data_IF_023706102079
#
_entry.id   IF_023706102079
#
_cell.length_a   1.000
_cell.length_b   1.000
_cell.length_c   1.000
_cell.angle_alpha   90.00
_cell.angle_beta   90.00
_cell.angle_gamma   90.00
#
_symmetry.space_group_name_H-M   'P 1'
#
loop_
_entity.id
_entity.type
_entity.pdbx_description
1 polymer ?
#
# COMPACT_ATOMS: atom_id res chain seq x y z
N UNK A 1 9.54 38.05 -0.67
CA UNK A 1 7.78 37.90 -0.54
C UNK A 1 7.78 37.53 -2.02
N UNK A 2 8.60 37.15 -2.65
CA UNK A 2 8.39 37.33 -4.24
C UNK A 2 9.60 35.96 -4.80
N UNK A 3 9.29 34.66 -4.31
CA UNK A 3 9.42 32.63 -4.64
C UNK A 3 8.89 31.98 -4.65
N UNK A 4 7.45 32.14 -4.89
CA UNK A 4 6.30 30.79 -5.20
C UNK A 4 5.73 31.15 -5.95
N UNK A 5 6.50 30.86 -7.42
CA UNK A 5 6.01 30.37 -8.41
C UNK A 5 6.80 29.71 -8.89
N UNK A 6 7.25 28.27 -8.98
CA UNK A 6 7.95 27.12 -9.66
C UNK A 6 7.29 26.13 -9.60
N UNK A 7 6.72 25.46 -10.43
CA UNK A 7 6.89 23.78 -10.65
C UNK A 7 5.29 23.00 -10.39
N UNK A 8 3.99 23.84 -10.58
CA UNK A 8 2.96 23.08 -10.91
C UNK A 8 2.76 23.25 -12.34
N UNK A 9 2.18 21.81 -13.14
CA UNK A 9 1.62 21.87 -14.30
C UNK A 9 0.67 22.55 -14.03
N UNK A 10 -0.57 24.26 -15.11
CA UNK A 10 -0.66 24.69 -14.79
C UNK A 10 -2.17 23.45 -14.76
N UNK A 11 -2.88 23.52 -13.08
CA UNK A 11 -4.14 23.12 -13.40
C UNK A 11 -5.45 23.41 -14.43
N UNK A 12 -5.28 24.75 -14.55
CA UNK A 12 -6.09 25.26 -15.61
C UNK A 12 -5.87 24.77 -16.94
N UNK A 13 -4.74 24.25 -17.68
CA UNK A 13 -4.48 23.61 -18.88
C UNK A 13 -5.02 22.24 -18.87
N UNK A 14 -4.91 21.42 -17.63
CA UNK A 14 -5.47 20.05 -17.45
C UNK A 14 -6.55 20.14 -17.48
N UNK A 15 -7.49 21.05 -16.60
CA UNK A 15 -8.85 21.27 -16.61
C UNK A 15 -9.29 21.91 -17.80
N UNK A 16 -8.63 22.59 -18.71
CA UNK A 16 -9.24 23.50 -19.95
C UNK A 16 -8.70 21.88 -21.21
N UNK A 17 -7.80 21.38 -21.04
CA UNK A 17 -8.09 19.99 -21.58
C UNK A 17 -9.12 19.01 -21.66
N UNK A 18 -9.42 18.89 -20.04
CA UNK A 18 -10.44 17.53 -20.25
C UNK A 18 -11.50 18.53 -20.34
N UNK A 19 -12.10 19.92 -20.24
CA UNK A 19 -13.53 20.17 -20.44
C UNK A 19 -13.32 19.95 -21.93
N UNK A 20 -12.05 20.71 -22.88
CA UNK A 20 -12.40 20.46 -24.14
C UNK A 20 -12.49 19.42 -24.99
N UNK A 21 -12.13 18.14 -24.22
CA UNK A 21 -12.18 16.65 -24.65
C UNK A 21 -13.87 16.10 -24.31
N UNK A 22 -14.40 17.00 -23.02
CA UNK A 22 -15.71 16.76 -22.67
C UNK A 22 -16.66 17.24 -23.71
N UNK A 23 -16.85 18.71 -24.61
CA UNK A 23 -17.15 19.36 -25.09
C UNK A 23 -17.20 18.89 -26.98
N UNK A 24 -16.22 18.03 -26.94
CA UNK A 24 -15.56 17.35 -28.93
C UNK A 24 -16.92 16.37 -29.19
N UNK A 25 -17.64 16.17 -28.64
CA UNK A 25 -18.39 14.74 -29.02
C UNK A 25 -19.65 14.98 -29.70
N UNK A 26 -20.30 16.59 -29.56
CA UNK A 26 -21.30 16.80 -30.45
C UNK A 26 -21.80 16.60 -31.92
N UNK A 27 -20.82 16.41 -32.61
CA UNK A 27 -20.36 16.39 -33.65
C UNK A 27 -21.00 14.95 -34.56
N UNK A 28 -22.53 14.59 -35.22
CA UNK A 28 -23.18 13.54 -35.90
C UNK A 28 -23.51 12.57 -35.25
N UNK A 29 -24.94 12.70 -34.09
CA UNK A 29 -25.24 11.30 -33.73
C UNK A 29 -26.31 10.83 -34.29
N UNK A 30 -25.90 9.14 -34.18
CA UNK A 30 -27.27 8.05 -35.09
C UNK A 30 -28.01 7.69 -33.46
N UNK A 31 -29.10 7.75 -33.92
CA UNK A 31 -30.18 7.38 -32.74
C UNK A 31 -29.77 5.60 -33.33
N UNK A 32 -29.68 4.96 -32.26
CA UNK A 32 -29.49 3.44 -33.11
C UNK A 32 -30.75 2.33 -32.61
N UNK A 33 -31.75 3.29 -31.80
CA UNK A 33 -33.14 2.53 -31.38
C UNK A 33 -33.75 2.94 -32.54
N UNK A 34 -33.60 3.91 -33.28
CA UNK A 34 -34.48 4.30 -34.57
C UNK A 34 -34.23 3.56 -35.52
N UNK A 35 -32.64 3.57 -36.05
CA UNK A 35 -32.12 2.76 -36.78
C UNK A 35 -32.69 1.07 -36.84
N UNK A 36 -32.76 0.23 -35.76
CA UNK A 36 -32.98 -0.60 -35.36
C UNK A 36 -34.05 -1.14 -35.47
N UNK A 37 -34.94 -0.42 -35.31
CA UNK A 37 -37.25 -0.64 -35.79
C UNK A 37 -37.01 0.06 -36.96
N UNK A 38 -35.94 0.89 -38.00
CA UNK A 38 -36.28 0.96 -39.19
C UNK A 38 -35.60 -0.18 -40.11
N UNK A 39 -34.75 -0.93 -39.61
CA UNK A 39 -34.91 -2.04 -40.13
C UNK A 39 -35.75 -3.33 -39.65
N UNK A 40 -35.75 -3.70 -38.83
CA UNK A 40 -36.71 -4.41 -38.08
C UNK A 40 -37.98 -4.70 -38.97
N UNK A 41 -38.79 -3.31 -39.44
CA UNK A 41 -39.64 -2.89 -39.84
C UNK A 41 -39.11 -3.03 -41.81
N UNK A 42 -38.17 -3.06 -42.47
CA UNK A 42 -37.52 -4.14 -43.40
C UNK A 42 -37.79 -2.48 -44.30
N UNK A 43 -37.54 -1.44 -43.80
CA UNK A 43 -37.17 -0.02 -44.78
C UNK A 43 -35.91 -0.38 -45.54
N UNK A 44 -34.55 -1.20 -45.40
CA UNK A 44 -33.35 -1.19 -45.59
C UNK A 44 -33.33 -2.33 -46.89
N UNK A 45 -34.39 -3.23 -46.70
CA UNK A 45 -34.61 -3.96 -47.52
C UNK A 45 -34.53 -5.69 -47.23
N UNK A 46 -34.42 -6.93 -47.38
CA UNK A 46 -34.80 -7.83 -47.24
C UNK A 46 -33.14 -8.48 -46.88
N UNK A 47 -31.91 -8.44 -47.46
CA UNK A 47 -30.74 -8.70 -47.61
C UNK A 47 -30.05 -7.96 -46.08
N UNK A 48 -29.18 -9.17 -45.79
CA UNK A 48 -28.25 -8.81 -44.77
C UNK A 48 -28.65 -9.05 -43.31
N UNK A 49 -29.76 -9.97 -43.46
CA UNK A 49 -30.06 -10.40 -42.26
C UNK A 49 -29.09 -11.91 -41.84
N UNK A 50 -28.24 -12.20 -40.98
CA UNK A 50 -27.61 -13.35 -40.60
C UNK A 50 -28.07 -14.14 -39.30
N UNK A 51 -28.41 -15.28 -39.36
CA UNK A 51 -28.30 -16.52 -38.50
C UNK A 51 -27.40 -16.67 -36.89
N UNK A 52 -27.42 -17.08 -36.15
CA UNK A 52 -26.07 -16.97 -34.81
C UNK A 52 -24.97 -17.65 -35.25
N UNK A 53 -24.45 -18.60 -36.82
CA UNK A 53 -23.90 -19.33 -37.64
C UNK A 53 -22.98 -18.85 -38.55
N UNK A 54 -24.29 -16.92 -38.39
CA UNK A 54 -23.43 -16.43 -39.88
C UNK A 54 -24.42 -16.88 -41.43
N UNK A 55 -25.05 -17.45 -41.31
CA UNK A 55 -25.77 -17.80 -42.67
C UNK A 55 -27.12 -16.54 -43.01
N UNK A 56 -27.29 -16.28 -44.24
CA UNK A 56 -27.94 -15.27 -44.61
C UNK A 56 -29.54 -15.48 -44.29
N UNK A 57 -30.44 -14.97 -43.68
CA UNK A 57 -31.55 -15.12 -43.21
C UNK A 57 -32.22 -13.83 -43.72
N UNK A 58 -34.09 -14.13 -43.63
CA UNK A 58 -35.12 -12.80 -43.24
C UNK A 58 -34.64 -11.68 -42.72
N UNK A 59 -34.27 -10.66 -42.97
CA UNK A 59 -34.37 -9.57 -41.69
C UNK A 59 -35.46 -9.68 -40.26
N UNK A 60 -36.73 -10.19 -40.61
CA UNK A 60 -37.71 -10.39 -39.85
C UNK A 60 -37.29 -11.31 -38.21
N UNK A 61 -36.54 -12.70 -39.33
CA UNK A 61 -36.19 -13.38 -38.57
C UNK A 61 -34.64 -13.64 -38.53
N UNK A 62 -33.62 -12.66 -38.47
CA UNK A 62 -32.28 -12.05 -37.97
C UNK A 62 -31.88 -12.20 -36.62
N UNK A 63 -30.86 -12.99 -36.40
CA UNK A 63 -30.34 -12.62 -34.34
C UNK A 63 -29.54 -11.54 -34.72
N UNK A 64 -28.48 -11.62 -36.28
CA UNK A 64 -27.72 -10.88 -36.34
C UNK A 64 -28.13 -9.89 -37.52
N UNK A 65 -26.99 -8.76 -38.28
CA UNK A 65 -26.91 -7.84 -39.46
C UNK A 65 -25.53 -7.94 -39.83
N UNK A 66 -25.42 -7.86 -41.60
CA UNK A 66 -24.35 -7.53 -41.93
C UNK A 66 -23.88 -5.94 -41.33
N UNK A 67 -22.50 -5.91 -41.57
CA UNK A 67 -21.73 -4.98 -41.09
C UNK A 67 -22.00 -3.58 -42.18
N UNK A 68 -22.32 -4.29 -43.31
CA UNK A 68 -22.48 -3.35 -44.63
C UNK A 68 -24.06 -2.62 -44.44
N UNK A 69 -25.28 -4.04 -43.79
CA UNK A 69 -26.26 -2.83 -43.47
C UNK A 69 -26.29 -2.54 -42.00
N UNK A 70 -25.50 -2.56 -41.68
CA UNK A 70 -25.77 -1.81 -40.28
C UNK A 70 -25.36 -0.38 -41.06
N UNK A 71 -23.72 0.15 -41.57
CA UNK A 71 -23.12 1.01 -42.08
C UNK A 71 -24.28 1.69 -42.90
N UNK A 72 -25.12 0.85 -43.72
CA UNK A 72 -25.77 1.66 -44.68
C UNK A 72 -27.21 2.32 -44.05
N UNK A 73 -27.56 1.37 -43.03
CA UNK A 73 -28.47 2.06 -42.10
C UNK A 73 -28.54 2.99 -41.04
N UNK A 74 -27.67 2.66 -40.62
CA UNK A 74 -27.22 3.34 -38.91
C UNK A 74 -25.67 4.26 -39.20
N UNK A 75 -24.68 4.39 -39.96
CA UNK A 75 -24.19 5.24 -40.49
C UNK A 75 -22.62 4.92 -40.15
N UNK A 76 -21.63 5.79 -40.31
CA UNK A 76 -20.61 5.36 -39.53
C UNK A 76 -20.17 6.34 -37.68
N UNK A 77 -21.34 6.86 -37.53
CA UNK A 77 -20.92 8.39 -36.78
C UNK A 77 -21.45 7.05 -35.20
N UNK A 78 -20.98 8.06 -33.56
CA UNK A 78 -21.16 7.67 -32.87
C UNK A 78 -22.39 7.61 -32.45
N UNK A 79 -23.33 7.00 -31.55
CA UNK A 79 -24.58 7.28 -30.84
C UNK A 79 -24.54 8.82 -30.08
N UNK A 80 -25.31 9.65 -29.60
CA UNK A 80 -25.45 10.68 -29.18
C UNK A 80 -24.97 10.39 -27.53
N UNK A 81 -24.31 11.18 -27.22
CA UNK A 81 -23.92 11.21 -25.53
C UNK A 81 -24.81 11.77 -25.10
N UNK A 82 -25.49 10.71 -24.29
CA UNK A 82 -26.95 11.01 -23.56
C UNK A 82 -26.43 11.01 -21.46
N UNK A 83 -26.02 12.34 -21.45
CA UNK A 83 -25.86 12.67 -20.09
C UNK A 83 -26.63 12.11 -18.80
N UNK A 84 -28.37 12.12 -19.24
CA UNK A 84 -28.87 11.58 -17.72
C UNK A 84 -28.46 10.09 -18.01
N UNK A 85 -28.41 9.27 -18.92
CA UNK A 85 -28.10 7.91 -19.05
C UNK A 85 -26.14 7.35 -18.49
N UNK A 86 -25.53 8.80 -18.70
CA UNK A 86 -23.80 8.34 -18.04
C UNK A 86 -24.01 8.94 -16.67
N UNK A 87 -24.49 9.98 -16.51
CA UNK A 87 -24.89 10.01 -14.91
C UNK A 87 -25.55 9.45 -13.94
N UNK A 88 -26.67 8.99 -14.74
CA UNK A 88 -27.31 7.50 -13.68
C UNK A 88 -26.06 6.69 -13.43
N UNK A 89 -25.71 5.74 -14.73
CA UNK A 89 -24.37 4.66 -14.45
C UNK A 89 -23.55 5.48 -13.96
N UNK A 90 -22.65 6.28 -14.03
CA UNK A 90 -21.77 6.63 -13.09
C UNK A 90 -21.63 6.91 -11.91
N UNK A 91 -22.88 7.25 -11.05
CA UNK A 91 -23.31 7.07 -9.88
C UNK A 91 -23.45 6.19 -8.86
N UNK A 92 -24.46 5.13 -9.86
CA UNK A 92 -24.54 3.79 -9.59
C UNK A 92 -23.40 3.07 -9.41
N UNK A 93 -22.32 3.45 -10.51
CA UNK A 93 -21.36 2.80 -10.33
C UNK A 93 -20.00 3.28 -9.50
N UNK A 94 -20.00 4.33 -9.19
CA UNK A 94 -18.50 5.44 -8.69
C UNK A 94 -19.27 5.16 -6.87
N UNK A 95 -20.30 5.60 -6.89
CA UNK A 95 -20.67 6.21 -5.50
C UNK A 95 -20.21 5.04 -4.53
N UNK A 96 -20.47 3.65 -4.91
CA UNK A 96 -20.26 2.75 -3.64
C UNK A 96 -18.40 2.72 -3.31
N UNK A 97 -17.62 3.35 -4.40
CA UNK A 97 -16.59 3.08 -4.02
C UNK A 97 -15.75 3.80 -3.43
N UNK A 98 -16.55 5.27 -3.84
CA UNK A 98 -15.84 6.23 -3.22
C UNK A 98 -15.81 6.04 -1.56
N UNK A 99 -16.63 5.36 -1.25
CA UNK A 99 -16.71 5.18 0.81
C UNK A 99 -15.93 4.21 0.76
N UNK A 100 -15.64 3.25 -0.26
CA UNK A 100 -14.20 2.47 0.17
C UNK A 100 -13.02 3.74 0.18
N UNK A 101 -13.21 4.41 -0.96
CA UNK A 101 -11.83 5.34 -1.13
C UNK A 101 -11.36 5.87 0.48
N UNK A 102 -12.75 6.49 1.22
CA UNK A 102 -12.43 6.84 2.21
C UNK A 102 -12.11 6.03 3.67
N UNK A 103 -11.96 4.67 3.67
CA UNK A 103 -11.68 3.49 4.44
C UNK A 103 -9.75 3.51 3.92
N UNK A 104 -9.33 3.82 3.02
CA UNK A 104 -7.40 3.84 2.82
C UNK A 104 -7.41 4.38 4.04
N UNK A 105 -6.02 4.05 4.52
CA UNK A 105 -5.28 4.77 5.31
C UNK A 105 -4.58 6.07 4.93
N UNK A 106 -4.91 7.18 5.29
CA UNK A 106 -4.44 8.66 5.30
C UNK A 106 -4.10 9.01 6.55
N UNK A 107 -2.50 9.02 6.48
CA UNK A 107 -1.84 9.70 7.38
C UNK A 107 -0.78 10.85 7.30
N UNK A 108 -0.75 11.19 5.78
CA UNK A 108 0.36 11.93 5.99
C UNK A 108 0.45 13.84 6.71
N UNK A 109 1.48 14.07 6.67
CA UNK A 109 1.62 15.20 7.32
C UNK A 109 0.96 16.54 7.12
N UNK A 110 1.01 16.58 5.73
CA UNK A 110 -0.07 17.51 5.06
C UNK A 110 -1.43 17.34 4.45
N UNK A 111 -2.41 17.88 4.35
CA UNK A 111 -3.30 17.75 3.39
C UNK A 111 -3.25 17.19 2.00
N UNK A 112 -2.50 17.53 1.65
CA UNK A 112 -1.99 18.05 0.28
C UNK A 112 -1.34 16.48 -0.14
N UNK A 113 -0.70 15.97 0.94
CA UNK A 113 0.04 15.01 0.40
C UNK A 113 -1.07 13.24 0.93
N UNK A 114 -2.03 14.08 1.68
CA UNK A 114 -3.30 12.79 1.81
C UNK A 114 -4.26 12.70 0.49
N UNK A 115 -4.17 13.86 -0.37
CA UNK A 115 -5.02 14.14 -1.88
C UNK A 115 -4.12 13.24 -2.80
N UNK A 116 -2.99 13.60 -3.03
CA UNK A 116 -2.08 13.46 -3.30
C UNK A 116 -2.24 11.52 -3.43
N UNK A 117 -1.86 10.71 -1.81
CA UNK A 117 -1.83 9.21 -2.00
C UNK A 117 -3.27 8.91 -2.29
N UNK A 118 -4.41 9.29 -2.39
CA UNK A 118 -5.69 9.17 -2.67
C UNK A 118 -5.70 8.73 -4.63
N UNK A 119 -4.96 10.07 -4.89
CA UNK A 119 -5.02 10.22 -6.77
C UNK A 119 -4.17 8.78 -6.64
N UNK A 120 -2.96 8.78 -5.88
CA UNK A 120 -1.73 7.78 -6.64
C UNK A 120 -2.57 6.11 -6.40
N UNK A 121 -3.57 6.21 -5.18
CA UNK A 121 -4.38 5.33 -5.17
C UNK A 121 -5.06 4.51 -6.45
N UNK A 122 -5.93 5.50 -6.79
CA UNK A 122 -6.74 5.70 -7.59
C UNK A 122 -6.09 5.60 -9.08
N UNK A 123 -5.51 6.51 -9.69
CA UNK A 123 -4.56 6.41 -10.59
C UNK A 123 -3.79 5.03 -11.26
N UNK A 124 -3.49 4.41 -10.23
CA UNK A 124 -2.48 2.95 -9.81
C UNK A 124 -2.97 1.98 -8.78
N UNK A 125 -4.02 1.10 -9.11
CA UNK A 125 -4.32 0.20 -8.53
C UNK A 125 -3.06 -1.06 -8.03
N UNK A 126 -2.14 -0.91 -9.30
CA UNK A 126 -0.84 -2.18 -8.64
C UNK A 126 -0.26 -1.25 -7.85
N UNK A 127 0.18 -0.10 -7.86
CA UNK A 127 1.27 0.55 -7.11
C UNK A 127 0.35 0.66 -5.75
N UNK A 128 -1.24 0.32 -5.39
CA UNK A 128 -1.58 0.39 -3.65
C UNK A 128 -1.48 -0.89 -3.59
N UNK A 129 -1.26 -1.91 -4.52
CA UNK A 129 -1.60 -3.40 -4.17
C UNK A 129 -0.23 -3.60 -3.78
N UNK A 130 0.38 -3.15 -4.35
CA UNK A 130 2.69 -3.49 -4.62
C UNK A 130 2.51 -3.18 -3.22
N UNK A 131 2.37 -2.09 -2.65
CA UNK A 131 2.75 -1.23 -1.46
C UNK A 131 2.33 -1.87 -0.16
N UNK A 132 0.88 -2.28 -0.51
CA UNK A 132 0.14 -3.20 0.78
C UNK A 132 0.82 -4.74 0.59
N UNK A 133 1.50 -5.62 -0.24
CA UNK A 133 2.05 -6.44 -0.31
C UNK A 133 3.27 -6.71 0.19
N UNK A 134 3.84 -5.62 0.04
CA UNK A 134 5.31 -4.94 0.76
C UNK A 134 5.39 -5.31 1.75
N UNK A 135 4.25 -4.26 2.69
CA UNK A 135 4.11 -4.33 3.73
C UNK A 135 3.62 -5.23 4.56
N UNK A 136 3.13 -6.60 3.87
CA UNK A 136 2.80 -7.82 4.62
C UNK A 136 4.01 -8.91 4.21
N UNK A 137 5.24 -8.61 3.17
CA UNK A 137 6.32 -9.27 2.83
C UNK A 137 7.22 -9.21 3.88
N UNK A 138 7.32 -8.00 4.77
CA UNK A 138 8.28 -7.41 5.05
C UNK A 138 8.42 -7.37 6.66
N UNK A 139 6.68 -7.32 7.48
CA UNK A 139 6.40 -7.80 8.44
C UNK A 139 6.88 -9.49 9.12
N UNK A 140 6.67 -10.03 7.76
CA UNK A 140 6.50 -11.67 7.91
C UNK A 140 7.84 -11.80 7.50
N UNK A 141 9.11 -11.12 7.11
CA UNK A 141 10.21 -11.42 7.03
C UNK A 141 10.88 -11.00 8.10
N UNK A 142 10.29 -10.11 8.89
CA UNK A 142 10.82 -9.69 9.55
C UNK A 142 11.04 -9.98 11.36
N UNK A 143 9.23 -10.38 11.04
CA UNK A 143 9.07 -11.80 12.67
C UNK A 143 9.91 -13.01 12.48
N UNK A 144 10.17 -13.60 11.23
CA UNK A 144 11.11 -15.12 11.10
C UNK A 144 12.43 -14.30 11.68
N UNK A 145 13.53 -13.27 11.04
CA UNK A 145 14.81 -13.47 10.89
C UNK A 145 14.46 -13.23 13.35
N UNK A 146 13.80 -12.45 13.43
CA UNK A 146 13.79 -12.15 14.98
C UNK A 146 13.35 -13.40 15.71
N UNK A 147 12.57 -14.26 15.28
CA UNK A 147 11.80 -15.72 15.44
C UNK A 147 13.43 -16.56 16.32
N UNK A 148 14.19 -16.76 15.68
CA UNK A 148 15.85 -16.99 15.38
C UNK A 148 16.45 -16.52 16.98
N UNK A 149 16.21 -15.27 17.22
CA UNK A 149 16.71 -14.47 18.23
C UNK A 149 16.54 -14.58 19.91
N UNK A 150 17.05 -15.21 20.56
CA UNK A 150 16.93 -15.62 22.09
C UNK A 150 17.96 -14.16 22.98
N UNK A 151 17.00 -12.77 22.66
CA UNK A 151 17.50 -11.62 23.76
C UNK A 151 16.39 -11.03 24.18
N UNK A 152 16.41 -10.18 25.32
CA UNK A 152 15.69 -9.20 25.87
C UNK A 152 14.81 -8.08 25.09
N UNK A 153 13.78 -8.08 24.69
CA UNK A 153 12.98 -6.92 24.22
C UNK A 153 12.59 -7.09 22.29
N UNK A 154 13.66 -8.41 22.15
CA UNK A 154 13.14 -9.16 20.55
C UNK A 154 11.80 -9.33 19.98
N UNK A 155 10.77 -9.14 20.65
CA UNK A 155 9.06 -8.99 20.53
C UNK A 155 8.76 -7.72 20.33
N UNK A 156 9.59 -6.79 21.40
CA UNK A 156 9.29 -5.30 20.84
C UNK A 156 10.14 -4.67 19.99
N UNK A 157 11.20 -5.29 19.66
CA UNK A 157 11.95 -5.13 18.59
C UNK A 157 11.26 -4.97 17.01
N UNK A 158 10.24 -6.28 16.89
CA UNK A 158 9.42 -6.90 15.70
C UNK A 158 8.07 -5.80 15.53
N UNK A 159 8.11 -5.53 16.77
CA UNK A 159 6.52 -4.45 16.88
C UNK A 159 6.88 -3.21 16.54
N UNK A 160 7.65 -2.24 16.87
CA UNK A 160 8.15 -0.96 16.60
C UNK A 160 8.99 -1.27 14.98
N UNK A 161 9.78 -1.89 15.04
CA UNK A 161 10.33 -2.02 13.41
C UNK A 161 8.92 -2.00 12.32
N UNK A 162 7.81 -2.82 12.61
CA UNK A 162 6.94 -3.04 12.11
C UNK A 162 5.61 -1.92 11.90
N UNK A 163 5.49 -1.14 13.25
CA UNK A 163 4.77 -0.11 13.62
C UNK A 163 5.32 1.04 12.40
N UNK A 164 6.46 1.24 12.19
CA UNK A 164 7.13 2.46 11.64
C UNK A 164 7.53 2.33 10.40
N UNK A 165 7.25 0.98 10.02
CA UNK A 165 7.20 0.47 8.19
C UNK A 165 6.98 2.05 7.31
N UNK A 166 5.91 2.92 8.18
CA UNK A 166 5.13 3.64 7.29
C UNK A 166 6.00 4.88 7.23
N UNK A 167 7.44 5.07 7.97
CA UNK A 167 7.84 6.30 8.48
C UNK A 167 9.28 6.25 7.68
N UNK A 168 9.91 7.41 7.67
CA UNK A 168 11.37 7.24 7.04
C UNK A 168 12.07 7.18 8.77
N UNK A 169 12.34 5.80 8.65
CA UNK A 169 13.04 5.46 9.57
C UNK A 169 14.53 5.43 9.89
N UNK A 170 15.62 6.59 10.20
CA UNK A 170 16.74 6.05 10.38
C UNK A 170 17.48 5.73 11.61
N UNK A 171 18.24 4.54 11.25
CA UNK A 171 18.87 4.54 12.66
C UNK A 171 20.78 4.79 12.35
N UNK A 172 20.58 4.58 13.64
CA UNK A 172 22.36 5.67 13.77
C UNK A 172 22.81 4.42 14.72
N UNK A 173 24.15 4.01 14.29
CA UNK A 173 24.93 2.89 14.61
C UNK A 173 26.45 3.15 15.30
N UNK A 174 26.42 4.88 15.28
CA UNK A 174 27.55 5.60 15.45
C UNK A 174 27.91 6.01 17.02
N UNK A 175 28.81 5.76 17.54
CA UNK A 175 28.65 6.41 19.43
C UNK A 175 28.34 5.22 20.27
N UNK A 176 28.10 4.01 19.95
CA UNK A 176 27.52 3.13 20.59
C UNK A 176 25.81 3.33 20.87
N UNK A 177 25.55 4.24 20.03
CA UNK A 177 23.97 4.36 20.42
C UNK A 177 23.45 3.23 20.29
N UNK A 178 22.92 2.27 18.86
CA UNK A 178 22.14 1.35 18.80
C UNK A 178 22.77 0.46 19.76
N UNK A 179 23.71 -0.03 19.88
CA UNK A 179 24.52 -1.08 20.57
C UNK A 179 23.99 -1.06 22.44
N UNK A 180 24.21 0.07 22.75
CA UNK A 180 23.81 0.66 23.50
C UNK A 180 22.39 0.54 24.00
N UNK A 181 21.98 0.85 23.27
CA UNK A 181 20.31 1.06 22.82
C UNK A 181 19.68 -0.92 23.49
N UNK A 182 20.19 -2.27 22.52
CA UNK A 182 20.04 -3.01 22.65
C UNK A 182 20.34 -4.02 23.42
N UNK A 183 21.51 -3.83 23.99
CA UNK A 183 22.06 -4.27 24.94
C UNK A 183 22.19 -3.81 26.20
N UNK A 184 22.17 -2.44 26.77
CA UNK A 184 21.91 -2.23 28.44
C UNK A 184 20.37 -2.91 29.06
N UNK A 185 20.53 -3.07 29.84
CA UNK A 185 19.24 -3.55 31.23
C UNK A 185 18.57 -2.17 31.07
N UNK A 186 19.25 -0.89 31.43
CA UNK A 186 18.04 0.42 31.57
C UNK A 186 17.47 0.70 30.35
N UNK A 187 17.84 -0.11 29.30
CA UNK A 187 17.25 0.32 28.00
C UNK A 187 15.87 -0.53 27.73
N UNK A 188 15.34 -1.27 28.56
CA UNK A 188 14.40 -2.34 28.37
C UNK A 188 13.54 -1.83 28.74
N UNK A 189 13.10 -0.46 29.51
CA UNK A 189 12.12 0.47 29.92
C UNK A 189 11.82 1.35 28.10
N UNK A 190 13.08 1.58 27.33
CA UNK A 190 12.24 2.23 26.08
C UNK A 190 12.09 1.37 25.35
N UNK A 191 12.19 0.16 25.15
CA UNK A 191 11.40 -0.91 24.18
C UNK A 191 10.39 -1.05 24.61
N UNK A 192 9.88 -0.98 26.27
CA UNK A 192 8.34 -1.73 26.08
C UNK A 192 7.26 -0.25 26.19
N UNK A 193 8.16 1.01 26.56
CA UNK A 193 7.42 1.93 26.42
C UNK A 193 6.98 2.77 24.93
N UNK A 194 8.03 2.41 24.37
CA UNK A 194 7.80 2.58 22.57
C UNK A 194 6.89 1.58 22.60
N UNK A 195 7.19 0.20 22.55
CA UNK A 195 6.16 -0.77 22.02
C UNK A 195 4.67 -0.26 22.24
N UNK A 196 4.69 0.55 23.39
CA UNK A 196 3.12 0.51 24.09
C UNK A 196 2.46 1.92 22.93
N UNK A 197 3.37 2.45 23.23
CA UNK A 197 2.82 3.86 22.26
C UNK A 197 2.62 4.22 21.13
N UNK A 198 3.15 3.14 20.29
CA UNK A 198 2.74 2.22 19.05
C UNK A 198 1.58 1.51 19.28
N UNK A 199 1.28 1.05 20.35
CA UNK A 199 0.18 -0.29 20.09
C UNK A 199 -1.55 0.73 20.50
N UNK A 200 -1.12 1.67 19.06
CA UNK A 200 -3.36 1.99 18.86
C UNK A 200 -3.97 1.29 18.04
N UNK A 201 -4.84 0.57 18.42
CA UNK A 201 -5.82 0.08 17.13
C UNK A 201 -6.63 0.53 16.71
N UNK A 202 -6.23 0.60 15.16
CA UNK A 202 -6.90 1.34 14.30
C UNK A 202 -7.70 0.40 13.42
N UNK A 203 -7.64 -0.35 14.28
CA UNK A 203 -8.59 -1.58 13.17
C UNK A 203 -10.38 -1.49 13.32
N UNK A 204 -11.14 -1.79 12.15
CA UNK A 204 -12.06 -2.10 11.58
C UNK A 204 -13.14 -0.85 12.56
N UNK A 205 -13.22 -0.14 11.86
CA UNK A 205 -14.48 1.03 11.99
C UNK A 205 -15.79 0.33 11.78
N UNK A 206 -16.98 0.62 12.71
CA UNK A 206 -18.14 0.12 12.22
C UNK A 206 -18.92 0.85 10.45
N UNK A 207 -18.49 2.05 10.13
CA UNK A 207 -18.47 2.46 8.94
C UNK A 207 -17.45 1.92 8.31
N UNK A 208 -16.50 1.42 8.33
CA UNK A 208 -16.00 0.55 6.84
C UNK A 208 -16.42 -0.69 6.91
N UNK A 209 -16.69 -1.99 7.80
CA UNK A 209 -17.70 -2.83 7.85
C UNK A 209 -18.63 -2.38 7.55
N UNK A 210 -19.43 -1.84 7.33
CA UNK A 210 -20.62 -1.31 6.49
C UNK A 210 -20.60 -0.88 5.10
N UNK A 211 -19.59 -0.18 4.95
CA UNK A 211 -19.11 0.40 3.23
C UNK A 211 -18.78 -0.83 2.62
N UNK A 212 -17.98 -2.07 3.18
CA UNK A 212 -17.54 -2.93 2.56
C UNK A 212 -18.98 -3.77 2.16
N UNK A 213 -20.25 -4.09 3.04
CA UNK A 213 -20.97 -4.59 2.93
C UNK A 213 -21.98 -4.06 2.16
N UNK A 214 -22.09 -2.68 1.73
CA UNK A 214 -22.55 -1.75 0.60
C UNK A 214 -22.26 -1.96 -0.39
N UNK A 215 -20.75 -2.18 -0.74
CA UNK A 215 -20.38 -2.32 -1.80
C UNK A 215 -20.36 -3.86 -2.23
N UNK A 216 -20.52 -4.37 -1.97
CA UNK A 216 -20.93 -6.03 -1.64
C UNK A 216 -22.20 -6.14 -2.29
N UNK A 217 -23.07 -5.43 -1.83
CA UNK A 217 -24.72 -5.55 -1.66
C UNK A 217 -24.93 -5.10 -2.87
N UNK A 218 -24.72 -3.44 -3.13
CA UNK A 218 -24.58 -2.93 -4.41
C UNK A 218 -23.63 -3.76 -5.76
N UNK A 219 -22.89 -4.13 -5.84
CA UNK A 219 -22.70 -5.13 -6.94
C UNK A 219 -23.55 -6.42 -6.79
N UNK A 220 -23.83 -7.30 -6.32
CA UNK A 220 -24.38 -7.90 -6.28
C UNK A 220 -26.04 -8.05 -6.86
N UNK A 221 -26.23 -6.34 -6.77
CA UNK A 221 -27.59 -6.03 -7.15
C UNK A 221 -27.67 -5.56 -8.52
N UNK A 222 -26.33 -4.87 -9.12
CA UNK A 222 -25.56 -4.92 -10.40
C UNK A 222 -25.69 -6.57 -11.29
N UNK A 223 -25.19 -7.46 -10.72
CA UNK A 223 -25.13 -8.49 -11.47
C UNK A 223 -26.25 -9.05 -11.87
N UNK A 224 -27.25 -8.93 -10.56
CA UNK A 224 -28.74 -9.30 -11.08
C UNK A 224 -29.52 -8.66 -12.10
N UNK A 225 -29.14 -7.26 -11.59
CA UNK A 225 -29.74 -6.49 -12.77
C UNK A 225 -29.73 -6.94 -14.10
N UNK A 226 -27.97 -7.22 -14.38
CA UNK A 226 -27.86 -7.37 -15.46
C UNK A 226 -27.93 -8.58 -15.99
N UNK A 227 -28.54 -9.31 -15.30
CA UNK A 227 -28.95 -11.17 -16.25
C UNK A 227 -30.16 -10.72 -16.44
N UNK A 228 -31.33 -9.65 -15.87
CA UNK A 228 -32.49 -9.47 -16.14
C UNK A 228 -32.53 -8.73 -17.08
N UNK A 229 -31.81 -7.35 -17.18
CA UNK A 229 -31.83 -6.44 -18.24
C UNK A 229 -31.66 -6.81 -20.01
N UNK A 230 -30.95 -8.53 -20.03
CA UNK A 230 -30.67 -8.58 -21.00
C UNK A 230 -31.74 -8.97 -22.17
N UNK A 231 -32.99 -8.85 -21.36
CA UNK A 231 -34.24 -9.29 -22.24
C UNK A 231 -34.82 -7.68 -22.55
N UNK A 232 -34.19 -6.54 -22.31
CA UNK A 232 -35.11 -5.46 -22.52
C UNK A 232 -34.16 -3.88 -23.20
N UNK A 233 -32.82 -4.10 -23.34
CA UNK A 233 -32.46 -3.21 -23.94
C UNK A 233 -31.29 -3.70 -24.30
N UNK A 234 -30.83 -2.61 -25.59
CA UNK A 234 -29.58 -2.57 -26.41
C UNK A 234 -28.37 -1.98 -25.64
N UNK A 235 -28.63 -0.77 -24.74
CA UNK A 235 -27.41 0.16 -24.16
C UNK A 235 -26.31 -0.90 -23.60
N UNK A 236 -25.79 -0.48 -23.70
CA UNK A 236 -24.11 -0.85 -22.58
C UNK A 236 -24.48 -0.61 -21.46
N UNK A 237 -25.02 -1.96 -21.05
CA UNK A 237 -25.02 -2.13 -18.91
C UNK A 237 -23.96 -2.02 -18.36
N UNK A 238 -23.70 -0.93 -17.79
CA UNK A 238 -22.40 -0.41 -16.99
C UNK A 238 -21.25 -1.42 -15.97
N UNK A 239 -21.54 -2.71 -16.67
CA UNK A 239 -20.78 -4.00 -16.43
C UNK A 239 -19.58 -3.76 -15.77
N UNK A 240 -18.35 -3.35 -17.18
CA UNK A 240 -17.77 -3.00 -17.24
C UNK A 240 -17.08 -2.35 -16.18
N UNK A 241 -17.34 -1.06 -16.13
CA UNK A 241 -16.86 0.08 -15.10
C UNK A 241 -17.10 -0.35 -13.85
N UNK A 242 -17.97 -1.59 -12.57
CA UNK A 242 -18.11 -1.93 -11.74
C UNK A 242 -17.19 -2.69 -11.23
N UNK A 243 -16.89 -3.70 -12.78
CA UNK A 243 -15.97 -4.52 -12.16
C UNK A 243 -14.20 -3.90 -12.38
N UNK A 244 -13.80 -2.95 -12.84
CA UNK A 244 -12.43 -2.29 -12.70
C UNK A 244 -12.17 -2.05 -11.44
N UNK A 245 -13.20 -1.85 -10.66
CA UNK A 245 -13.23 -1.17 -9.42
C UNK A 245 -13.03 -1.97 -8.17
N UNK A 246 -12.86 -3.69 -8.76
CA UNK A 246 -13.16 -4.88 -7.49
C UNK A 246 -11.83 -4.72 -7.20
N UNK A 247 -10.89 -4.50 -7.40
CA UNK A 247 -9.63 -4.63 -6.91
C UNK A 247 -9.24 -3.67 -5.60
N UNK A 248 -10.22 -2.68 -4.96
CA UNK A 248 -10.17 -1.69 -3.96
C UNK A 248 -10.56 -2.52 -2.91
N UNK A 249 -11.60 -4.03 -3.22
CA UNK A 249 -12.03 -4.16 -2.00
C UNK A 249 -10.71 -5.06 -1.54
N UNK A 250 -9.90 -5.98 -1.75
CA UNK A 250 -9.01 -6.42 -1.26
C UNK A 250 -8.08 -5.84 -0.93
N UNK A 251 -7.72 -4.76 -1.15
CA UNK A 251 -6.89 -3.47 -0.96
C UNK A 251 -7.23 -2.73 0.37
N UNK A 252 -8.70 -2.88 0.58
CA UNK A 252 -9.33 -1.41 1.50
C UNK A 252 -9.07 -3.02 2.56
N UNK A 253 -9.31 -3.86 2.71
CA UNK A 253 -9.40 -4.99 3.49
C UNK A 253 -8.31 -5.18 4.04
N UNK A 254 -7.18 -5.37 3.04
CA UNK A 254 -6.05 -5.79 3.16
C UNK A 254 -5.11 -4.80 4.29
N UNK A 255 -5.68 -3.21 3.71
CA UNK A 255 -5.31 -2.19 4.72
C UNK A 255 -5.50 -2.51 6.18
N UNK A 256 -7.20 -2.43 6.12
CA UNK A 256 -7.70 -2.65 7.70
C UNK A 256 -7.28 -3.61 8.69
N UNK A 257 -7.12 -4.73 7.75
CA UNK A 257 -6.12 -5.92 8.69
C UNK A 257 -4.86 -5.58 9.10
N UNK A 258 -4.00 -5.15 8.15
CA UNK A 258 -2.83 -4.85 8.58
C UNK A 258 -2.59 -3.24 9.46
N UNK A 259 -3.37 -2.41 9.60
CA UNK A 259 -3.84 -1.24 10.64
C UNK A 259 -2.26 -0.41 10.57
N UNK A 260 -1.83 -0.07 9.48
CA UNK A 260 -0.25 0.62 9.31
C UNK A 260 -0.48 1.55 10.27
N UNK A 261 0.65 2.29 10.89
CA UNK A 261 0.58 2.97 11.87
C UNK A 261 1.17 4.00 10.59
N UNK A 262 0.93 5.08 10.41
CA UNK A 262 1.03 6.11 9.51
C UNK A 262 0.80 7.55 9.89
N UNK A 263 0.00 7.87 11.21
CA UNK A 263 0.07 8.98 11.80
C UNK A 263 1.40 9.38 12.28
N UNK A 264 2.21 11.03 10.98
CA UNK A 264 3.50 10.94 11.29
C UNK A 264 4.15 11.80 13.00
N UNK A 265 2.94 12.75 13.29
CA UNK A 265 2.45 13.37 14.31
C UNK A 265 2.79 12.76 15.85
N UNK A 266 1.46 11.39 15.46
CA UNK A 266 1.66 10.60 17.01
C UNK A 266 2.65 9.48 16.80
N UNK A 267 3.19 9.41 15.74
CA UNK A 267 4.49 8.68 15.23
C UNK A 267 5.88 9.51 16.02
N UNK A 268 5.89 10.40 15.78
CA UNK A 268 6.74 11.08 16.14
C UNK A 268 6.97 11.55 17.78
N UNK A 269 6.08 11.97 18.43
CA UNK A 269 5.36 12.31 19.61
C UNK A 269 6.04 10.96 19.98
N UNK A 270 5.77 9.90 19.81
CA UNK A 270 5.90 8.14 20.60
C UNK A 270 7.39 8.34 20.61
N UNK A 271 8.05 8.39 19.36
CA UNK A 271 9.11 8.30 19.51
C UNK A 271 10.00 9.28 20.21
N UNK A 272 9.98 10.55 20.33
CA UNK A 272 10.66 11.58 21.01
C UNK A 272 10.45 11.50 22.72
N UNK A 273 9.35 10.53 23.05
CA UNK A 273 9.01 10.59 24.28
C UNK A 273 9.62 9.02 24.66
N UNK A 274 10.03 7.88 24.12
CA UNK A 274 10.81 6.93 24.39
C UNK A 274 12.56 7.44 24.38
N UNK A 275 12.77 7.91 23.11
CA UNK A 275 14.02 8.86 23.09
C UNK A 275 14.56 9.42 24.66
N UNK A 276 13.57 9.84 25.17
CA UNK A 276 13.86 10.68 26.81
C UNK A 276 14.22 9.41 27.63
N UNK A 277 14.03 8.18 27.45
CA UNK A 277 14.46 7.00 28.14
C UNK A 277 15.75 6.47 28.00
N UNK A 278 16.72 6.92 26.71
CA UNK A 278 17.36 5.94 26.20
C UNK A 278 19.06 6.64 27.08
N UNK A 279 19.30 5.44 27.19
CA UNK A 279 21.01 5.57 27.95
C UNK A 279 21.77 4.81 27.07
N UNK A 280 23.29 5.12 27.57
CA UNK A 280 24.44 5.41 26.46
C UNK A 280 25.55 4.77 27.75
N UNK A 281 26.32 3.60 27.18
CA UNK A 281 26.95 2.60 28.25
C UNK A 281 28.03 3.89 28.66
N UNK A 282 28.63 3.87 29.22
CA UNK A 282 29.73 4.63 30.25
C UNK A 282 31.31 4.49 28.98
N UNK A 283 32.23 5.35 28.79
CA UNK A 283 33.78 5.25 28.43
C UNK A 283 34.28 4.50 28.47
N UNK A 284 34.04 4.11 30.31
CA UNK A 284 35.10 2.99 30.83
C UNK A 284 34.14 2.07 31.82
N UNK A 285 34.75 0.68 31.98
CA UNK A 285 34.06 -0.05 32.26
C UNK A 285 33.74 -0.22 34.16
N UNK A 286 32.29 -0.45 34.47
CA UNK A 286 32.09 -0.20 35.89
C UNK A 286 32.15 0.89 36.57
N UNK A 287 31.52 1.94 35.68
CA UNK A 287 30.39 3.36 35.39
C UNK A 287 29.35 3.03 35.22
N UNK A 288 28.32 3.99 35.76
CA UNK A 288 27.13 3.92 35.27
C UNK A 288 27.11 4.24 34.09
N UNK A 289 25.94 3.76 33.35
CA UNK A 289 24.86 4.00 32.05
C UNK A 289 24.57 5.47 31.76
N UNK A 290 24.99 6.63 31.08
CA UNK A 290 24.73 7.57 30.56
C UNK A 290 23.20 8.17 30.18
N UNK A 291 22.68 9.22 30.74
CA UNK A 291 21.54 9.67 29.82
C UNK A 291 21.62 9.91 28.35
N UNK A 292 21.50 9.30 27.21
CA UNK A 292 21.62 9.63 25.66
C UNK A 292 21.52 10.97 25.48
N UNK A 293 20.30 12.10 25.66
CA UNK A 293 20.22 13.02 26.09
C UNK A 293 21.23 14.60 26.59
N UNK A 294 22.06 13.70 27.72
CA UNK A 294 23.46 14.70 27.72
C UNK A 294 24.44 14.49 26.89
N UNK A 295 24.75 13.44 26.60
CA UNK A 295 25.74 13.22 25.78
C UNK A 295 25.79 13.48 24.31
N UNK A 296 24.77 13.32 23.51
CA UNK A 296 24.43 13.79 22.37
C UNK A 296 22.81 14.01 21.73
N UNK A 297 23.06 14.80 20.93
CA UNK A 297 21.39 15.64 20.39
C UNK A 297 21.01 14.25 18.91
N UNK A 298 21.74 13.15 18.65
CA UNK A 298 21.36 12.01 18.09
C UNK A 298 20.55 11.31 18.85
N UNK A 299 20.16 10.19 17.97
CA UNK A 299 19.20 8.58 18.47
C UNK A 299 19.30 7.87 17.77
N UNK A 300 19.77 6.45 18.12
CA UNK A 300 19.40 5.34 17.60
C UNK A 300 18.41 5.06 16.56
N UNK A 301 16.72 5.60 17.07
CA UNK A 301 16.26 5.68 16.28
C UNK A 301 15.34 6.69 16.28
N UNK A 302 15.45 7.69 14.88
CA UNK A 302 14.88 9.18 14.23
C UNK A 302 13.97 8.96 13.55
N UNK A 303 13.11 9.70 13.38
CA UNK A 303 12.26 9.84 11.94
C UNK A 303 13.27 10.99 11.25
N UNK A 304 13.45 10.81 9.72
CA UNK A 304 13.89 11.52 9.13
C UNK A 304 12.78 13.18 9.14
N UNK A 305 12.91 14.15 8.93
CA UNK A 305 12.01 15.64 9.06
C UNK A 305 12.04 15.63 7.31
N UNK A 306 11.00 16.05 7.07
CA UNK A 306 11.10 16.38 5.76
C UNK A 306 11.59 17.66 5.12
N UNK A 307 12.53 17.35 3.90
CA UNK A 307 13.04 18.29 3.40
C UNK A 307 12.52 19.33 2.61
N UNK A 308 12.33 20.53 2.46
CA UNK A 308 11.58 21.35 1.24
C UNK A 308 12.57 21.14 0.17
N UNK A 309 11.70 20.60 -0.94
CA UNK A 309 12.30 20.88 -2.36
C UNK A 309 13.23 18.96 -2.42
N UNK A 310 13.09 18.37 -1.07
CA UNK A 310 13.56 16.60 -1.50
C UNK A 310 13.37 16.24 -2.63
N UNK A 311 14.20 15.70 -3.43
CA UNK A 311 14.20 14.69 -4.35
C UNK A 311 12.71 13.49 -4.03
N UNK A 312 13.31 13.18 -2.90
CA UNK A 312 13.24 11.76 -1.94
C UNK A 312 11.64 12.36 -1.32
N UNK A 313 10.71 13.17 -1.45
CA UNK A 313 9.78 13.39 -0.94
C UNK A 313 8.97 11.97 -0.90
N UNK A 314 8.38 11.20 -1.57
CA UNK A 314 7.42 10.17 -1.80
C UNK A 314 7.72 9.13 -0.48
N UNK A 315 9.39 9.09 -0.06
CA UNK A 315 9.77 8.48 1.12
C UNK A 315 9.29 8.71 2.63
N UNK A 316 9.36 10.51 2.54
CA UNK A 316 9.07 11.26 3.83
C UNK A 316 7.33 11.15 3.81
N UNK A 317 6.68 10.63 2.96
CA UNK A 317 5.48 10.39 3.17
C UNK A 317 4.79 9.51 3.75
N UNK A 318 4.19 9.74 5.13
CA UNK A 318 4.19 8.61 6.02
C UNK A 318 2.65 7.73 5.49
N UNK A 319 1.84 7.93 4.90
CA UNK A 319 0.49 7.45 4.10
C UNK A 319 1.18 5.66 3.35
N UNK A 320 0.42 4.56 3.48
CA UNK A 320 1.18 3.67 3.37
C UNK A 320 1.06 3.10 1.71
N UNK A 321 1.05 4.00 0.90
CA UNK A 321 0.60 3.71 -0.66
C UNK A 321 2.60 4.43 -0.92
N UNK A 322 3.01 4.97 -0.41
CA UNK A 322 4.21 5.07 -0.60
C UNK A 322 5.41 4.42 -0.11
N UNK A 323 4.92 3.23 0.59
CA UNK A 323 5.94 2.31 1.16
C UNK A 323 6.70 1.51 -0.38
N UNK A 324 6.26 1.53 -1.21
CA UNK A 324 7.55 1.44 -2.71
C UNK A 324 8.81 2.22 -2.64
N UNK A 325 8.64 3.48 -2.35
CA UNK A 325 9.89 4.68 -2.26
C UNK A 325 10.60 4.24 -1.26
N UNK A 326 9.73 4.02 0.29
CA UNK A 326 10.46 3.46 1.34
C UNK A 326 10.88 1.98 2.16
N UNK A 327 11.00 1.21 1.02
CA UNK A 327 11.24 -0.41 0.96
C UNK A 327 12.65 -0.71 1.06
N UNK A 328 13.84 0.09 0.40
CA UNK A 328 15.22 -0.18 1.03
C UNK A 328 15.65 0.35 2.03
N UNK A 329 15.30 2.16 2.25
CA UNK A 329 15.74 2.07 3.57
C UNK A 329 15.05 2.10 4.88
N UNK A 330 13.88 1.69 5.03
CA UNK A 330 13.20 0.86 5.58
C UNK A 330 14.07 -0.70 6.36
N UNK A 331 14.05 -0.95 5.03
CA UNK A 331 14.70 -3.00 5.05
C UNK A 331 16.32 -2.74 5.65
N UNK A 332 17.02 -1.69 5.25
CA UNK A 332 18.48 -1.42 5.38
C UNK A 332 18.62 -1.10 7.20
N UNK A 333 17.61 -0.21 7.96
CA UNK A 333 17.22 0.15 8.87
C UNK A 333 16.96 -1.03 10.08
N UNK A 334 16.17 -1.98 9.40
CA UNK A 334 15.68 -3.05 9.96
C UNK A 334 16.55 -4.26 10.17
N UNK A 335 17.40 -4.09 9.32
CA UNK A 335 19.10 -5.14 9.13
C UNK A 335 19.72 -4.86 9.78
N UNK A 336 19.90 -3.41 10.39
CA UNK A 336 21.33 -2.57 11.55
C UNK A 336 20.85 -3.35 13.04
N UNK A 337 19.11 -2.99 13.17
CA UNK A 337 18.39 -3.68 14.48
C UNK A 337 18.61 -5.06 14.18
N UNK A 338 18.44 -6.11 13.28
CA UNK A 338 18.39 -7.37 12.93
C UNK A 338 19.59 -7.76 13.57
N UNK A 339 20.58 -7.25 12.80
CA UNK A 339 22.22 -7.57 13.27
C UNK A 339 22.82 -7.66 14.61
N UNK A 340 22.53 -6.66 15.05
CA UNK A 340 22.56 -6.16 16.67
C UNK A 340 22.12 -7.39 17.73
N UNK A 341 20.80 -7.83 17.60
CA UNK A 341 20.11 -8.80 17.80
C UNK A 341 20.94 -9.80 17.85
N UNK A 342 21.18 -10.23 16.75
CA UNK A 342 21.41 -11.70 16.07
C UNK A 342 23.09 -11.54 16.91
N UNK A 343 23.74 -10.75 17.14
CA UNK A 343 24.89 -10.63 17.34
C UNK A 343 24.76 -11.17 18.95
N UNK A 344 24.45 -10.35 19.49
CA UNK A 344 23.79 -10.39 20.81
C UNK A 344 22.93 -11.69 21.87
N UNK A 345 22.32 -12.13 20.53
CA UNK A 345 21.44 -13.53 21.01
C UNK A 345 23.17 -14.71 20.72
N UNK A 346 23.66 -14.75 19.79
CA UNK A 346 24.88 -15.38 19.67
C UNK A 346 25.60 -15.52 20.65
N UNK A 347 26.16 -14.12 21.21
CA UNK A 347 27.36 -13.90 22.47
C UNK A 347 26.32 -14.81 23.52
N UNK A 348 25.11 -14.55 23.79
CA UNK A 348 24.26 -15.20 24.90
C UNK A 348 24.36 -16.83 25.08
N UNK A 349 24.22 -16.79 24.02
CA UNK A 349 23.84 -18.57 23.56
C UNK A 349 25.48 -19.17 23.69
N UNK A 350 26.58 -18.26 23.61
CA UNK A 350 27.69 -18.93 23.88
C UNK A 350 28.24 -18.59 25.55
N UNK A 351 27.30 -18.21 26.09
CA UNK A 351 27.51 -17.89 27.41
C UNK A 351 28.55 -16.94 27.63
N UNK A 352 29.17 -15.69 27.28
CA UNK A 352 29.28 -14.47 26.98
C UNK A 352 28.71 -13.29 27.58
N UNK A 353 29.30 -13.05 28.65
CA UNK A 353 29.22 -11.38 29.03
C UNK A 353 29.55 -10.43 28.26
N UNK A 354 28.91 -9.06 28.48
CA UNK A 354 28.96 -8.22 27.60
C UNK A 354 30.72 -7.36 28.00
N UNK A 355 31.14 -7.30 28.97
CA UNK A 355 32.16 -6.90 30.07
C UNK A 355 32.97 -8.36 30.08
N UNK A 356 34.18 -8.59 29.24
CA UNK A 356 34.99 -9.66 29.15
C UNK A 356 35.98 -10.34 30.68
N UNK A 357 35.98 -9.03 31.08
CA UNK A 357 36.29 -9.09 32.70
C UNK A 357 35.50 -9.76 33.85
N UNK A 358 34.07 -10.06 33.35
CA UNK A 358 33.20 -10.74 33.99
C UNK A 358 33.08 -12.22 33.95
N UNK A 359 32.78 -12.95 34.71
CA UNK A 359 32.12 -14.24 34.22
C UNK A 359 30.50 -14.41 34.34
N UNK A 360 30.36 -15.06 33.07
CA UNK A 360 29.03 -14.91 32.67
C UNK A 360 28.06 -15.53 34.17
N UNK A 361 26.87 -14.51 34.31
CA UNK A 361 25.97 -15.35 35.54
C UNK A 361 24.88 -15.75 35.55
N UNK A 362 24.86 -17.54 35.32
CA UNK A 362 23.72 -18.21 35.74
C UNK A 362 22.73 -17.93 36.86
N UNK A 363 22.81 -17.17 37.62
CA UNK A 363 21.94 -17.24 38.64
C UNK A 363 21.11 -16.50 38.36
N UNK A 364 19.19 -16.91 38.91
CA UNK A 364 18.40 -16.52 38.62
C UNK A 364 16.99 -17.02 38.19
N UNK A 365 17.47 -17.67 37.62
CA UNK A 365 16.83 -18.05 36.22
C UNK A 365 15.25 -18.83 36.89
N UNK A 366 14.55 -17.97 37.09
CA UNK A 366 13.21 -18.64 36.60
C UNK A 366 12.51 -18.42 34.86
N UNK A 367 12.75 -19.01 34.06
CA UNK A 367 12.11 -19.01 32.94
C UNK A 367 13.34 -18.29 31.59
N UNK A 368 14.47 -18.43 32.02
CA UNK A 368 15.34 -18.06 30.81
C UNK A 368 15.74 -16.35 30.36
N UNK A 369 15.31 -15.85 31.39
CA UNK A 369 16.17 -14.27 31.25
C UNK A 369 17.54 -14.49 31.75
N UNK A 370 18.06 -13.30 30.62
CA UNK A 370 19.23 -12.86 31.23
C UNK A 370 19.51 -11.98 31.86
N UNK A 371 20.61 -12.39 33.21
CA UNK A 371 20.62 -11.56 33.80
C UNK A 371 21.49 -9.95 33.67
N UNK A 372 20.91 -9.11 34.14
CA UNK A 372 20.94 -7.62 33.98
C UNK A 372 22.53 -7.75 33.91
N UNK A 373 23.32 -8.10 35.02
CA UNK A 373 24.92 -7.98 35.26
C UNK A 373 25.61 -8.21 33.72
N UNK A 374 25.14 -9.29 33.07
CA UNK A 374 25.68 -9.77 31.72
C UNK A 374 25.61 -8.77 30.97
N UNK A 375 24.89 -8.02 30.86
CA UNK A 375 24.54 -6.95 29.73
C UNK A 375 25.15 -5.55 30.32
N UNK A 376 26.25 -5.56 31.21
CA UNK A 376 26.46 -4.06 31.45
C UNK A 376 28.15 -4.17 30.80
N UNK A 377 28.97 -2.77 30.32
CA UNK A 377 30.10 -2.64 29.59
C UNK A 377 30.19 -1.31 29.34
N UNK A 378 31.47 -1.00 28.99
CA UNK A 378 31.76 0.19 28.16
C UNK A 378 30.98 0.26 26.74
N UNK A 379 31.08 1.86 26.47
CA UNK A 379 30.46 1.94 24.82
C UNK A 379 31.40 0.97 24.10
N UNK A 380 32.62 0.52 24.02
CA UNK A 380 33.56 -0.23 23.36
C UNK A 380 33.42 -1.21 23.43
N UNK A 381 33.21 -1.88 24.40
CA UNK A 381 32.63 -3.40 24.69
C UNK A 381 31.33 -4.22 24.40
N UNK A 382 30.51 -2.78 24.78
CA UNK A 382 28.67 -2.73 23.51
C UNK A 382 28.86 -3.10 22.02
N UNK A 383 29.59 -1.88 21.64
CA UNK A 383 29.52 -2.43 20.00
C UNK A 383 30.47 -3.35 19.55
N UNK A 384 31.66 -3.70 20.40
CA UNK A 384 31.88 -5.34 19.78
C UNK A 384 31.06 -6.38 20.43
N UNK A 385 30.19 -6.15 21.32
CA UNK A 385 28.97 -7.23 21.60
C UNK A 385 28.34 -7.29 20.66
N UNK A 386 27.69 -6.12 19.41
CA UNK A 386 26.67 -6.28 18.56
C UNK A 386 27.11 -6.27 17.45
N UNK A 387 28.27 -6.51 17.01
CA UNK A 387 29.14 -6.81 15.87
C UNK A 387 30.05 -7.90 15.86
N UNK A 388 30.57 -7.97 14.72
CA UNK A 388 31.76 -9.90 14.54
C UNK A 388 32.87 -8.65 13.79
N UNK A 389 33.81 -8.95 13.77
CA UNK A 389 35.17 -8.35 12.88
C UNK A 389 35.30 -9.32 11.65
N UNK A 390 34.62 -10.85 12.22
CA UNK A 390 34.74 -11.43 11.02
C UNK A 390 33.77 -11.88 9.90
N UNK A 391 32.42 -10.49 10.41
CA UNK A 391 31.41 -10.48 9.70
C UNK A 391 31.21 -9.83 8.18
N UNK A 392 31.82 -10.43 7.39
CA UNK A 392 31.62 -9.42 6.07
C UNK A 392 30.14 -9.10 5.91
N UNK A 393 29.46 -7.83 5.82
CA UNK A 393 28.30 -7.30 5.11
C UNK A 393 27.71 -8.19 3.85
N UNK A 394 27.12 -8.96 3.57
CA UNK A 394 27.20 -9.87 2.38
C UNK A 394 26.24 -8.99 1.91
N UNK A 395 24.98 -8.05 2.18
CA UNK A 395 24.54 -7.51 1.20
C UNK A 395 23.95 -6.08 2.56
N UNK A 396 23.96 -4.72 2.07
CA UNK A 396 23.18 -3.84 2.52
C UNK A 396 21.71 -3.65 3.06
N UNK A 397 20.86 -4.69 2.04
CA UNK A 397 19.99 -4.90 2.65
C UNK A 397 19.18 -6.44 2.86
N UNK A 398 20.23 -6.96 3.51
CA UNK A 398 19.67 -8.47 3.95
C UNK A 398 19.30 -9.19 2.92
N UNK A 399 19.15 -10.73 3.16
CA UNK A 399 18.46 -11.79 2.54
C UNK A 399 17.24 -11.75 1.78
N UNK A 400 16.70 -12.19 0.45
CA UNK A 400 15.37 -12.42 0.21
C UNK A 400 15.09 -10.92 -0.41
N UNK A 401 15.51 -9.57 -0.48
CA UNK A 401 14.37 -8.78 -0.65
C UNK A 401 13.82 -8.12 -2.10
N UNK A 402 14.95 -8.74 -3.24
CA UNK A 402 14.69 -8.70 -4.42
C UNK A 402 13.65 -9.82 -4.46
N UNK A 403 13.22 -10.83 -4.01
CA UNK A 403 12.14 -11.81 -3.77
C UNK A 403 11.15 -11.39 -3.32
N UNK A 404 10.87 -10.40 -2.12
CA UNK A 404 10.31 -9.88 -1.60
C UNK A 404 9.50 -8.73 -2.56
N UNK A 405 10.42 -7.85 -3.79
CA UNK A 405 9.89 -7.06 -4.22
C UNK A 405 8.86 -7.61 -5.61
N UNK A 406 9.88 -8.83 -6.18
CA UNK A 406 9.11 -9.49 -7.15
C UNK A 406 8.23 -10.30 -6.86
N UNK A 407 7.98 -10.61 -5.76
CA UNK A 407 6.57 -11.79 -5.42
C UNK A 407 5.48 -10.40 -5.24
N UNK A 408 5.99 -9.52 -4.86
CA UNK A 408 4.85 -8.40 -4.16
C UNK A 408 4.28 -7.65 -5.52
N UNK A 409 5.39 -7.36 -6.77
CA UNK A 409 4.81 -7.14 -8.54
C UNK A 409 3.76 -8.16 -8.89
N UNK A 410 4.45 -9.17 -8.83
CA UNK A 410 3.52 -10.48 -9.56
C UNK A 410 2.24 -10.77 -9.13
N UNK A 411 1.55 -10.66 -7.86
CA UNK A 411 0.79 -10.70 -7.03
C UNK A 411 0.29 -9.56 -7.20
N UNK A 412 0.52 -8.25 -7.13
CA UNK A 412 -0.31 -6.99 -7.79
C UNK A 412 -0.45 -6.95 -9.14
N UNK A 413 0.19 -6.99 -10.42
CA UNK A 413 -0.17 -7.12 -11.61
C UNK A 413 -1.36 -8.38 -11.36
N UNK A 414 -0.91 -10.04 -10.83
CA UNK A 414 -1.86 -10.76 -10.82
C UNK A 414 -3.32 -10.20 -10.38
N UNK A 415 -3.54 -9.44 -9.44
CA UNK A 415 -4.97 -8.70 -8.80
C UNK A 415 -5.15 -7.51 -10.09
N UNK A 416 -4.53 -6.82 -10.43
CA UNK A 416 -5.20 -5.83 -11.36
C UNK A 416 -5.35 -6.86 -12.97
N UNK A 417 -4.68 -7.57 -13.41
CA UNK A 417 -5.14 -8.90 -14.33
C UNK A 417 -6.22 -9.29 -14.27
N UNK A 418 -6.59 -10.14 -12.74
CA UNK A 418 -7.73 -10.68 -12.32
C UNK A 418 -8.70 -9.62 -12.44
N UNK A 419 -9.32 -8.28 -12.44
CA UNK A 419 -9.57 -7.16 -12.26
C UNK A 419 -9.81 -6.82 -13.72
N UNK A 420 -9.21 -6.10 -13.97
CA UNK A 420 -9.22 -5.13 -15.47
C UNK A 420 -8.94 -6.37 -16.85
N UNK A 421 -8.37 -7.44 -16.59
CA UNK A 421 -8.36 -8.10 -17.55
C UNK A 421 -9.39 -9.25 -17.93
N UNK A 422 -10.43 -9.48 -17.15
CA UNK A 422 -11.53 -9.87 -16.48
C UNK A 422 -12.71 -9.02 -17.70
N UNK A 423 -12.42 -7.47 -17.04
CA UNK A 423 -13.24 -6.49 -18.04
C UNK A 423 -13.07 -6.69 -19.74
N UNK A 424 -11.91 -6.56 -19.92
CA UNK A 424 -11.07 -6.97 -21.74
C UNK A 424 -11.57 -7.84 -21.73
N UNK A 425 -11.65 -8.62 -21.56
CA UNK A 425 -11.91 -10.19 -22.11
C UNK A 425 -13.34 -9.77 -22.25
N UNK A 426 -14.19 -9.79 -21.40
CA UNK A 426 -15.59 -9.30 -21.41
C UNK A 426 -15.77 -8.57 -22.41
N UNK A 427 -15.56 -7.36 -22.96
CA UNK A 427 -15.45 -6.62 -24.38
C UNK A 427 -14.95 -6.92 -25.03
N UNK A 428 -13.30 -7.79 -25.15
CA UNK A 428 -13.30 -8.56 -26.15
C UNK A 428 -13.95 -9.86 -26.90
N UNK A 429 -14.62 -11.27 -25.88
CA UNK A 429 -15.55 -11.87 -26.16
C UNK A 429 -17.15 -11.51 -26.40
N UNK A 430 -17.51 -10.07 -25.85
CA UNK A 430 -18.36 -9.54 -26.02
C UNK A 430 -18.16 -9.09 -27.64
N UNK A 431 -19.30 -10.05 -28.54
CA UNK A 431 -18.95 -9.86 -29.98
C UNK A 431 -19.76 -8.46 -30.23
N UNK A 432 -18.72 -7.15 -30.59
CA UNK A 432 -19.20 -6.36 -31.70
C UNK A 432 -20.59 -6.71 -32.45
N UNK A 433 -21.41 -7.56 -32.08
CA UNK A 433 -22.89 -7.57 -32.81
C UNK A 433 -23.17 -6.63 -31.90
N UNK A 434 -23.85 -5.74 -33.04
CA UNK A 434 -24.83 -4.78 -32.25
C UNK A 434 -26.04 -6.14 -31.40
N UNK A 435 -25.75 -6.20 -30.45
CA UNK A 435 -26.85 -7.61 -29.45
C UNK A 435 -28.41 -7.08 -29.36
N UNK A 436 -28.75 -7.14 -30.84
CA UNK A 436 -30.54 -7.20 -30.57
C UNK A 436 -31.37 -6.37 -30.15
#
# INVERSE_FOLDING_TARGET
>A
MLSRFAYNPPIYVVFALVVFFLIGGAAASTNFNQCLAEINNGMWGPKGGMDNTGHPVPVSNATAITYELCNLACGTGPEAFSWPVFSQQFSAWLLPWLALISQLPFGARLRSENIMSMTLAIGSPVLAAYSLVLTVLNGRWLARQFASYEFPNTRYAVRILTSLQQTHLAVTTTDGLLSSLVVLPENDAWWADLAEWLDYTHTWSIAAAASIAWVLIAYLFTVIDSFTAILESVNSNGQSVGSVWLWLLPVVVGWLQISPKCDSDRLTAALKRANALAYIAPASSGEPAVPAEEVTAERAFAIQRLRPGSVYHDEECSAPIYNYARFFSWVQAAEEVSCAFYHASERVRQHRPVDPARQWEAKGVKNGEIVPQNREGSVEQVEAYCSSVDYVRRSRWGPHVLSRSIVAGLLSLALQWGTTGAAIVVVWFTPTTGES
#
